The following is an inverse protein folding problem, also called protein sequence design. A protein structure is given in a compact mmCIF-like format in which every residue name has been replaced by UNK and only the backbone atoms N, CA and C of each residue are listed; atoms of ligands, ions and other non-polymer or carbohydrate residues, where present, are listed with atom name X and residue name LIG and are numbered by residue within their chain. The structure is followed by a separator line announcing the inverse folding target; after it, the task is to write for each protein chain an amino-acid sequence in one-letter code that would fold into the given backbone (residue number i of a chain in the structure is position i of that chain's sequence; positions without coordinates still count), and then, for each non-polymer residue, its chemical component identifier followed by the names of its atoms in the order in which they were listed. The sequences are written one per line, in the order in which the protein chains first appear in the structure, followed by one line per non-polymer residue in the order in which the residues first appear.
data_IF_328156996521
#
_entry.id   IF_328156996521
#
_cell.length_a   1.000
_cell.length_b   1.000
_cell.length_c   1.000
_cell.angle_alpha   90.00
_cell.angle_beta   90.00
_cell.angle_gamma   90.00
#
_symmetry.space_group_name_H-M   'P 1'
#
loop_
_entity.id
_entity.type
_entity.pdbx_description
1 polymer ?
#
# COMPACT_ATOMS: atom_id res chain seq x y z
N UNK A 1 9.01 8.03 8.89
CA UNK A 1 7.83 6.47 9.32
C UNK A 1 8.89 5.42 8.31
N UNK A 2 8.79 4.67 9.43
CA UNK A 2 9.78 2.77 8.75
C UNK A 2 8.98 2.05 8.13
N UNK A 3 8.83 1.46 7.03
CA UNK A 3 8.18 0.20 7.21
C UNK A 3 9.39 -0.84 7.07
N UNK A 4 8.46 -1.92 6.94
CA UNK A 4 9.61 -2.69 7.14
C UNK A 4 8.27 -4.15 5.50
N UNK A 5 8.76 -4.84 4.84
CA UNK A 5 8.13 -6.07 4.45
C UNK A 5 8.79 -7.18 5.04
N UNK A 6 7.90 -7.82 5.31
CA UNK A 6 8.14 -8.90 5.90
C UNK A 6 8.07 -10.81 4.82
N UNK A 7 8.01 -11.70 5.49
CA UNK A 7 8.11 -13.16 4.68
C UNK A 7 6.47 -13.51 4.64
N UNK A 8 5.55 -12.18 4.85
CA UNK A 8 4.19 -12.90 4.87
C UNK A 8 3.27 -11.93 3.88
N UNK A 9 4.75 -11.19 3.17
CA UNK A 9 4.40 -9.72 1.76
C UNK A 9 3.47 -8.79 2.72
N UNK A 10 3.78 -8.80 3.88
CA UNK A 10 2.77 -7.55 4.78
C UNK A 10 4.23 -6.55 4.78
N UNK A 11 3.86 -5.00 4.51
CA UNK A 11 3.95 -3.75 4.79
C UNK A 11 3.88 -3.15 6.12
N UNK A 12 4.60 -3.32 7.29
CA UNK A 12 4.40 -3.34 8.76
C UNK A 12 4.77 -1.52 8.72
N UNK A 13 4.28 -1.17 9.88
CA UNK A 13 4.97 -0.08 10.77
C UNK A 13 4.50 0.31 11.90
N UNK A 14 5.34 0.65 12.64
CA UNK A 14 5.25 1.02 14.32
C UNK A 14 4.68 1.81 14.81
N UNK A 15 3.88 2.05 15.40
CA UNK A 15 3.12 3.55 15.46
C UNK A 15 2.42 3.63 17.20
N UNK A 16 2.59 4.12 17.92
CA UNK A 16 2.35 4.11 19.43
C UNK A 16 2.61 2.81 20.24
N UNK A 17 3.99 2.19 19.81
CA UNK A 17 4.42 0.69 20.47
C UNK A 17 3.48 -0.67 19.45
N UNK A 18 2.46 -0.34 18.69
CA UNK A 18 2.15 -1.29 18.25
C UNK A 18 2.47 -1.54 16.84
N UNK A 19 2.75 -2.64 15.70
CA UNK A 19 2.96 -2.97 14.97
C UNK A 19 1.70 -3.07 13.62
N UNK A 20 1.33 -2.20 12.74
CA UNK A 20 0.40 -2.21 11.76
C UNK A 20 0.21 -2.70 10.42
N UNK A 21 -0.59 -3.21 9.82
CA UNK A 21 0.41 -3.19 8.46
C UNK A 21 -0.68 -2.40 7.14
N UNK A 22 0.02 -2.13 6.02
CA UNK A 22 -0.54 -1.62 5.06
C UNK A 22 -1.67 -2.69 4.74
N UNK A 23 -2.99 -1.91 4.50
CA UNK A 23 -3.97 -2.66 4.33
C UNK A 23 -5.40 -1.70 3.27
N UNK A 24 -5.20 -2.27 2.16
CA UNK A 24 -6.17 -2.43 1.41
C UNK A 24 -7.91 -2.11 1.94
N UNK A 25 -8.85 -0.65 2.11
CA UNK A 25 -9.78 -1.03 3.28
C UNK A 25 -10.86 -1.86 2.84
N UNK A 26 -10.78 -2.65 4.32
CA UNK A 26 -12.43 -3.46 3.60
C UNK A 26 -12.15 -4.52 2.41
N UNK A 27 -10.90 -4.58 2.40
CA UNK A 27 -10.54 -5.72 1.66
C UNK A 27 -11.12 -5.07 -0.18
N UNK A 28 -11.23 -4.23 -0.46
CA UNK A 28 -11.31 -3.39 -1.63
C UNK A 28 -10.49 -4.01 -3.17
N UNK A 29 -11.27 -4.13 -3.95
CA UNK A 29 -10.19 -4.74 -5.17
C UNK A 29 -10.40 -3.92 -6.38
N UNK A 30 -11.42 -2.66 -5.99
CA UNK A 30 -11.61 -1.23 -7.31
C UNK A 30 -10.67 -0.33 -7.04
N UNK A 31 -10.61 -0.08 -8.09
CA UNK A 31 -9.88 1.99 -8.38
C UNK A 31 -10.25 2.51 -7.19
N UNK A 32 -10.04 2.95 -6.64
CA UNK A 32 -10.23 4.45 -5.50
C UNK A 32 -10.52 3.38 -3.80
N UNK A 33 -9.94 2.30 -3.85
CA UNK A 33 -9.82 1.74 -2.98
C UNK A 33 -9.36 2.64 -1.81
N UNK A 34 -9.53 2.68 -0.49
CA UNK A 34 -8.40 4.09 0.16
C UNK A 34 -7.58 2.58 0.88
N UNK A 35 -6.60 2.89 0.79
CA UNK A 35 -5.39 2.38 1.81
C UNK A 35 -5.12 3.04 3.04
N UNK A 36 -4.88 2.10 4.12
CA UNK A 36 -4.91 2.51 5.27
C UNK A 36 -4.06 1.90 6.31
N UNK A 37 -3.73 2.33 7.37
CA UNK A 37 -3.22 1.45 8.22
C UNK A 37 -3.97 0.88 9.38
N UNK A 38 -3.62 -0.86 9.57
CA UNK A 38 -4.94 -1.21 10.00
C UNK A 38 -4.38 -2.65 11.06
N UNK A 39 -4.88 -2.76 12.03
CA UNK A 39 -4.19 -3.79 12.80
C UNK A 39 -4.13 -5.46 12.06
N UNK A 40 -2.76 -5.70 12.02
CA UNK A 40 -2.38 -6.94 11.10
C UNK A 40 -3.34 -8.00 11.36
N UNK A 41 -3.71 -8.59 10.55
CA UNK A 41 -4.76 -9.93 10.42
C UNK A 41 -4.42 -10.83 9.51
N UNK A 42 -2.99 -10.74 8.60
CA UNK A 42 -2.91 -11.68 7.65
C UNK A 42 -3.39 -12.03 6.25
N UNK A 43 -4.77 -11.31 6.41
CA UNK A 43 -5.70 -11.56 4.91
C UNK A 43 -4.73 -11.00 3.65
N UNK A 44 -5.10 -11.18 2.44
CA UNK A 44 -4.77 -10.87 1.04
C UNK A 44 -5.00 -9.40 1.16
N UNK A 45 -5.58 -8.65 1.55
CA UNK A 45 -5.75 -6.96 1.45
C UNK A 45 -4.64 -6.31 2.22
N UNK A 46 -3.70 -7.26 3.04
CA UNK A 46 -2.24 -6.69 3.96
C UNK A 46 -1.49 -7.21 3.02
N UNK A 47 -1.37 -7.67 2.24
CA UNK A 47 -0.16 -8.57 1.33
C UNK A 47 -0.39 -7.91 -0.10
N UNK A 48 1.30 -7.32 -0.27
CA UNK A 48 1.75 -6.05 -1.52
C UNK A 48 2.86 -6.92 -2.27
N UNK A 49 3.22 -6.97 -3.51
CA UNK A 49 4.01 -7.29 -4.29
C UNK A 49 4.72 -5.88 -4.71
N UNK A 50 6.39 -6.19 -4.06
CA UNK A 50 7.56 -5.23 -4.28
C UNK A 50 7.83 -5.57 -5.68
N UNK A 51 7.32 -4.49 -6.50
CA UNK A 51 8.01 -5.60 -8.18
C UNK A 51 9.14 -4.61 -8.64
N UNK A 52 9.71 -5.01 -9.16
CA UNK A 52 11.24 -4.33 -10.03
C UNK A 52 10.96 -3.21 -10.91
N UNK A 53 10.59 -2.88 -11.44
CA UNK A 53 9.84 -1.83 -12.06
C UNK A 53 9.38 -0.33 -10.95
N UNK A 54 9.75 -0.78 -9.42
CA UNK A 54 9.27 0.42 -8.30
C UNK A 54 7.80 0.21 -8.14
N UNK A 55 6.75 -0.31 -9.05
CA UNK A 55 5.32 -0.34 -8.62
C UNK A 55 5.22 -1.20 -7.04
N UNK A 56 4.41 -0.64 -6.30
CA UNK A 56 3.71 -1.66 -5.13
C UNK A 56 2.23 -2.25 -5.85
N UNK A 57 2.14 -3.76 -5.79
CA UNK A 57 0.97 -4.13 -6.24
C UNK A 57 -0.12 -4.80 -5.44
N UNK A 58 -1.44 -4.88 -4.94
CA UNK A 58 -1.40 -5.38 -3.65
C UNK A 58 -1.98 -6.99 -4.61
N UNK A 59 -1.61 -7.79 -3.39
CA UNK A 59 -1.46 -9.28 -3.43
C UNK A 59 -3.06 -9.65 -4.09
N UNK A 60 -4.17 -9.26 -3.61
CA UNK A 60 -5.95 -9.58 -3.38
C UNK A 60 -5.87 -8.88 -4.92
N UNK A 61 -5.75 -7.37 -5.30
CA UNK A 61 -6.64 -6.62 -6.06
C UNK A 61 -5.84 -6.49 -7.70
N UNK A 62 -4.31 -6.89 -7.61
CA UNK A 62 -3.70 -6.64 -8.66
C UNK A 62 -3.50 -5.18 -9.01
N UNK A 63 -4.15 -4.39 -8.03
CA UNK A 63 -3.82 -3.11 -8.22
C UNK A 63 -2.47 -2.48 -7.56
N UNK A 64 -2.19 -0.99 -8.25
CA UNK A 64 -1.07 -0.67 -7.89
C UNK A 64 -1.49 0.27 -6.19
N UNK A 65 -0.60 0.52 -5.44
CA UNK A 65 -0.20 1.69 -4.46
C UNK A 65 -0.49 2.74 -5.31
N UNK A 66 -0.94 3.90 -5.40
CA UNK A 66 -1.43 5.21 -5.89
C UNK A 66 -1.53 6.29 -5.23
N UNK A 67 -0.20 7.48 -4.84
CA UNK A 67 -1.02 8.55 -4.27
C UNK A 67 -2.03 9.45 -4.93
N UNK A 68 -3.15 9.71 -4.15
CA UNK A 68 -4.46 10.01 -5.05
C UNK A 68 -4.16 11.45 -6.01
N UNK A 69 -4.78 11.55 -7.26
CA UNK A 69 -4.24 12.46 -8.31
C UNK A 69 -3.11 12.95 -8.77
N UNK A 70 -2.04 12.15 -8.09
CA UNK A 70 -0.25 12.35 -7.96
C UNK A 70 -0.39 13.97 -7.03
N UNK A 71 -0.75 13.92 -5.78
CA UNK A 71 -0.88 15.25 -4.85
C UNK A 71 0.45 15.17 -4.58
N UNK A 72 1.17 16.09 -4.26
CA UNK A 72 2.22 16.86 -3.92
C UNK A 72 2.28 17.48 -2.36
N UNK A 73 0.94 17.10 -2.26
CA UNK A 73 0.14 18.44 -0.71
C UNK A 73 0.72 17.37 0.21
N UNK A 74 0.81 17.92 1.59
CA UNK A 74 0.79 16.94 2.95
C UNK A 74 -0.41 16.77 3.10
N UNK A 75 -0.61 14.91 3.86
CA UNK A 75 -1.82 14.88 3.64
C UNK A 75 -2.25 13.87 2.54
N UNK A 76 -1.39 13.85 1.43
CA UNK A 76 -2.36 13.23 0.11
C UNK A 76 -2.43 11.76 0.47
N UNK A 77 -3.73 11.15 0.13
CA UNK A 77 -4.55 9.94 0.43
C UNK A 77 -3.36 9.12 -0.69
N UNK A 78 -3.56 7.70 -0.08
CA UNK A 78 -3.35 6.48 -0.85
C UNK A 78 -4.37 6.03 -1.14
N UNK A 79 -4.50 5.33 -2.55
CA UNK A 79 -5.51 4.01 -2.82
C UNK A 79 -4.89 3.35 -4.00
N UNK A 80 -5.93 2.14 -4.35
CA UNK A 80 -5.55 1.79 -5.03
C UNK A 80 -6.09 1.83 -6.12
N UNK A 81 -4.70 2.01 -6.92
CA UNK A 81 -5.20 2.46 -8.76
C UNK A 81 -4.73 1.53 -9.71
N UNK A 82 -5.56 1.68 -11.47
CA UNK A 82 -5.04 0.93 -12.44
C UNK A 82 -3.44 1.47 -12.44
N UNK A 83 -2.83 0.15 -12.82
CA UNK A 83 -1.00 0.41 -13.08
C UNK A 83 -1.00 1.13 -14.27
N UNK A 84 -0.59 2.50 -14.29
CA UNK A 84 -0.14 3.06 -15.33
C UNK A 84 1.00 3.54 -15.63
N UNK A 85 1.96 3.52 -14.67
CA UNK A 85 3.76 3.76 -15.11
C UNK A 85 3.76 5.41 -14.33
N UNK A 86 2.95 6.05 -13.87
CA UNK A 86 2.78 7.26 -13.40
C UNK A 86 4.04 7.42 -12.00
N UNK A 87 4.63 8.46 -12.36
CA UNK A 87 5.36 8.69 -10.75
C UNK A 87 4.60 8.39 -9.65
N UNK A 88 3.70 8.62 -9.04
CA UNK A 88 2.79 8.74 -8.11
C UNK A 88 2.21 7.46 -7.91
N UNK A 89 2.60 6.06 -8.29
CA UNK A 89 2.76 4.75 -8.59
C UNK A 89 4.17 4.24 -7.96
N UNK A 90 5.20 4.91 -7.79
CA UNK A 90 6.77 4.11 -8.06
C UNK A 90 7.13 4.83 -6.56
N UNK A 91 7.45 3.35 -5.56
CA UNK A 91 7.86 3.49 -4.50
C UNK A 91 9.28 2.68 -4.73
N UNK A 92 9.85 3.47 -3.20
CA UNK A 92 11.30 2.75 -2.57
C UNK A 92 10.76 2.29 -1.21
N UNK A 93 11.38 1.56 -0.74
CA UNK A 93 11.66 0.68 0.96
C UNK A 93 12.74 1.25 0.61
N UNK A 94 13.53 2.25 1.92
CA UNK A 94 14.65 2.95 2.53
C UNK A 94 15.46 2.07 3.96
#
# INVERSE_FOLDING_TARGET
QTWTHNSSNELTVNVGGSTLCLDANGKGTTAGTKVIVYSCNGQTNQQWNLNSNGTVTGVQSGLCLDVTGASTANGALVELWTCNGGSNQQWTLG
#
